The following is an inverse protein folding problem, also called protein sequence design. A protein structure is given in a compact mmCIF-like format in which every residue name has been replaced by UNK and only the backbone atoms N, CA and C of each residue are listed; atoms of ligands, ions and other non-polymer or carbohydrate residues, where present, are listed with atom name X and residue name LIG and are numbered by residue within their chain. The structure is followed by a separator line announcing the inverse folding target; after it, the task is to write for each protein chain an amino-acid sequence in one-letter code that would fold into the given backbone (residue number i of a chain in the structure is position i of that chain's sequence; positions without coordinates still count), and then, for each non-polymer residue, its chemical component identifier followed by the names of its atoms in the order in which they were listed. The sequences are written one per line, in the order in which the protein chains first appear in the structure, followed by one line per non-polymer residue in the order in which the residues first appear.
data_IF_114395439697
#
_entry.id   IF_114395439697
#
_cell.length_a   1.000
_cell.length_b   1.000
_cell.length_c   1.000
_cell.angle_alpha   90.00
_cell.angle_beta   90.00
_cell.angle_gamma   90.00
#
_symmetry.space_group_name_H-M   'P 1'
#
loop_
_entity.id
_entity.type
_entity.pdbx_description
1 polymer ?
#
# COMPACT_ATOMS: atom_id res chain seq x y z
N UNK A 1 10.24 -18.53 -17.27
CA UNK A 1 10.34 -17.71 -16.01
C UNK A 1 11.24 -17.99 -15.14
N UNK A 2 12.21 -17.01 -14.77
CA UNK A 2 13.43 -17.48 -13.44
C UNK A 2 13.35 -17.86 -12.76
N UNK A 3 13.25 -18.92 -12.20
CA UNK A 3 12.86 -19.43 -10.49
C UNK A 3 13.52 -18.48 -9.62
N UNK A 4 13.08 -18.91 -8.52
CA UNK A 4 13.77 -18.45 -7.25
C UNK A 4 14.62 -19.94 -6.57
N UNK A 5 15.49 -19.46 -6.03
CA UNK A 5 16.31 -20.18 -5.28
C UNK A 5 16.02 -20.22 -4.24
N UNK A 6 15.74 -21.46 -3.16
CA UNK A 6 15.68 -20.82 -1.92
C UNK A 6 16.64 -19.80 -0.94
N UNK A 7 17.83 -19.89 -1.21
CA UNK A 7 18.98 -18.86 -0.61
C UNK A 7 18.61 -17.41 -1.48
N UNK A 8 18.51 -17.32 -2.54
CA UNK A 8 17.58 -15.96 -3.22
C UNK A 8 16.64 -15.56 -2.18
N UNK A 9 15.79 -16.58 -2.23
CA UNK A 9 14.24 -16.14 -1.75
C UNK A 9 14.64 -15.39 -0.30
N UNK A 10 15.40 -16.50 1.09
CA UNK A 10 15.76 -15.78 2.10
C UNK A 10 16.37 -14.27 1.99
N UNK A 11 17.31 -14.47 0.96
CA UNK A 11 17.91 -12.77 0.84
C UNK A 11 17.23 -11.76 0.42
N UNK A 12 16.40 -12.02 -0.46
CA UNK A 12 15.26 -11.11 -0.92
C UNK A 12 14.12 -10.53 -0.22
N UNK A 13 13.66 -11.77 0.24
CA UNK A 13 12.63 -12.04 1.95
C UNK A 13 12.80 -10.61 3.09
N UNK A 14 14.12 -10.54 3.06
CA UNK A 14 14.74 -9.86 4.40
C UNK A 14 14.61 -9.05 3.73
N UNK A 15 15.74 -8.52 2.71
CA UNK A 15 15.52 -7.47 1.84
C UNK A 15 14.44 -6.60 2.03
N UNK A 16 13.27 -7.13 1.36
CA UNK A 16 11.69 -6.68 1.37
C UNK A 16 11.05 -6.04 2.63
N UNK A 17 11.33 -7.22 3.53
CA UNK A 17 11.03 -6.91 4.95
C UNK A 17 11.82 -6.07 5.78
N UNK A 18 12.74 -5.67 5.25
CA UNK A 18 13.94 -4.17 5.94
C UNK A 18 13.36 -2.36 5.02
N UNK A 19 12.90 -2.77 4.07
CA UNK A 19 12.84 -1.57 3.06
C UNK A 19 10.98 -1.27 3.70
N UNK A 20 10.47 -2.24 3.59
CA UNK A 20 8.48 -2.12 3.55
C UNK A 20 8.16 -2.69 4.67
N UNK A 21 8.24 -3.43 5.88
CA UNK A 21 7.67 -3.81 6.46
C UNK A 21 7.22 -5.36 5.97
N UNK A 22 7.32 -5.84 4.65
CA UNK A 22 6.25 -6.75 4.10
C UNK A 22 7.04 -8.14 4.61
N UNK A 23 6.42 -9.01 5.30
CA UNK A 23 6.61 -10.13 5.77
C UNK A 23 6.39 -11.32 4.58
N UNK A 24 7.28 -12.05 3.70
CA UNK A 24 7.20 -13.29 2.81
C UNK A 24 7.15 -14.22 3.97
N UNK A 25 5.90 -15.20 3.90
CA UNK A 25 6.15 -16.94 4.60
C UNK A 25 7.44 -17.07 2.69
N UNK A 26 7.91 -18.64 3.63
CA UNK A 26 8.38 -19.52 2.58
C UNK A 26 7.79 -20.09 1.26
N UNK A 27 5.99 -20.27 2.08
CA UNK A 27 4.91 -21.07 0.94
C UNK A 27 4.71 -19.64 -0.52
N UNK A 28 5.02 -18.51 0.04
CA UNK A 28 4.81 -17.66 -0.63
C UNK A 28 6.06 -17.17 -1.53
N UNK A 29 6.37 -18.11 -1.91
CA UNK A 29 7.82 -17.77 -3.06
C UNK A 29 7.41 -17.73 -4.41
N UNK A 30 6.18 -18.33 -4.93
CA UNK A 30 5.84 -17.88 -5.71
C UNK A 30 5.27 -16.25 -6.36
N UNK A 31 4.68 -15.21 -5.41
CA UNK A 31 4.81 -14.02 -5.12
C UNK A 31 5.98 -13.15 -5.99
N UNK A 32 7.41 -13.71 -5.52
CA UNK A 32 8.36 -13.10 -5.83
C UNK A 32 8.95 -13.34 -7.15
N UNK A 33 8.23 -14.38 -7.59
CA UNK A 33 8.58 -15.23 -9.37
C UNK A 33 7.47 -14.17 -10.06
N UNK A 34 6.37 -14.06 -9.33
CA UNK A 34 5.51 -13.12 -10.32
C UNK A 34 5.18 -12.10 -10.38
N UNK A 35 5.52 -11.49 -9.11
CA UNK A 35 5.56 -9.54 -8.50
C UNK A 35 7.01 -9.38 -9.55
N UNK A 36 7.85 -9.99 -9.42
CA UNK A 36 8.85 -9.31 -9.45
C UNK A 36 9.92 -9.59 -10.72
N UNK A 37 9.28 -11.08 -11.54
CA UNK A 37 9.75 -11.94 -12.55
C UNK A 37 9.65 -10.62 -14.03
N UNK A 38 8.75 -9.56 -13.78
CA UNK A 38 9.12 -7.95 -14.62
C UNK A 38 9.96 -7.50 -14.53
N UNK A 39 9.93 -6.98 -13.54
CA UNK A 39 11.58 -6.13 -12.54
C UNK A 39 12.76 -6.98 -13.52
N UNK A 40 13.16 -8.27 -13.22
CA UNK A 40 14.24 -8.95 -13.67
C UNK A 40 14.31 -8.79 -15.10
N UNK A 41 13.59 -8.81 -15.80
CA UNK A 41 14.04 -8.94 -17.28
C UNK A 41 14.41 -7.57 -17.53
N UNK A 42 13.54 -6.47 -17.33
CA UNK A 42 12.81 -4.78 -17.52
C UNK A 42 14.59 -4.75 -16.86
N UNK A 43 15.52 -4.66 -15.75
CA UNK A 43 16.82 -4.38 -15.36
C UNK A 43 18.08 -5.50 -16.37
N UNK A 44 17.66 -6.31 -17.25
CA UNK A 44 18.55 -7.35 -17.55
C UNK A 44 19.35 -8.03 -16.67
N UNK A 45 18.78 -8.45 -15.56
CA UNK A 45 18.84 -9.36 -14.34
C UNK A 45 19.10 -10.22 -14.76
N UNK A 46 20.43 -11.39 -14.56
CA UNK A 46 20.05 -13.25 -14.69
C UNK A 46 19.03 -13.75 -13.96
N UNK A 47 19.40 -13.24 -12.90
CA UNK A 47 18.18 -13.95 -11.55
C UNK A 47 18.32 -12.86 -10.24
N UNK A 48 17.44 -13.41 -8.73
CA UNK A 48 17.29 -12.69 -8.23
C UNK A 48 18.05 -11.84 -7.23
N UNK A 49 19.10 -12.70 -6.96
CA UNK A 49 20.57 -12.09 -6.16
C UNK A 49 20.74 -10.73 -7.08
N UNK A 50 20.89 -11.22 -8.33
CA UNK A 50 21.27 -10.00 -9.32
C UNK A 50 20.51 -8.36 -9.35
N UNK A 51 19.55 -8.94 -9.18
CA UNK A 51 18.04 -7.52 -9.35
C UNK A 51 18.22 -7.25 -7.38
N UNK A 52 18.77 -7.79 -6.57
CA UNK A 52 18.68 -7.45 -5.05
C UNK A 52 20.37 -6.55 -5.31
N UNK A 53 21.84 -7.07 -5.58
CA UNK A 53 22.45 -6.46 -5.79
C UNK A 53 22.73 -5.03 -6.24
N UNK A 54 22.08 -4.88 -7.59
CA UNK A 54 21.86 -3.98 -8.29
C UNK A 54 20.81 -3.01 -7.51
N UNK A 55 19.61 -3.23 -6.74
CA UNK A 55 18.93 -2.39 -6.00
C UNK A 55 19.84 -1.86 -4.93
N UNK A 56 20.86 -2.46 -3.92
CA UNK A 56 21.59 -2.46 -2.95
C UNK A 56 22.70 -1.12 -2.99
N UNK A 57 23.68 -1.25 -4.50
CA UNK A 57 23.79 0.00 -5.43
C UNK A 57 23.55 0.87 -5.51
N UNK A 58 21.82 1.01 -5.86
CA UNK A 58 21.26 2.29 -6.76
C UNK A 58 21.12 3.13 -5.37
N UNK A 59 22.18 4.56 -5.63
CA UNK A 59 21.81 5.73 -4.96
C UNK A 59 20.84 6.23 -5.09
N UNK A 60 19.82 6.25 -6.23
CA UNK A 60 18.56 6.93 -6.61
C UNK A 60 17.63 6.30 -5.88
N UNK A 61 17.63 5.03 -5.08
CA UNK A 61 17.20 4.08 -4.87
C UNK A 61 15.30 3.92 -5.83
N UNK A 62 15.57 4.02 -6.97
CA UNK A 62 14.15 3.92 -8.11
C UNK A 62 14.19 2.53 -8.08
N UNK A 63 15.35 1.59 -7.87
CA UNK A 63 14.86 0.05 -8.27
C UNK A 63 14.14 -0.41 -6.31
N UNK A 64 14.63 -0.36 -5.85
CA UNK A 64 14.09 0.02 -4.27
C UNK A 64 12.28 0.31 -4.75
N UNK A 65 12.48 1.46 -5.06
CA UNK A 65 11.17 1.73 -4.99
C UNK A 65 9.45 0.96 -5.91
N UNK A 66 10.52 1.11 -6.91
CA UNK A 66 9.55 -0.51 -7.80
C UNK A 66 9.98 -1.82 -7.38
N UNK A 67 10.67 -2.32 -6.44
CA UNK A 67 10.76 -3.67 -5.65
C UNK A 67 9.32 -3.27 -4.84
N UNK A 68 9.37 -2.34 -4.40
CA UNK A 68 8.61 -2.11 -3.03
C UNK A 68 6.67 -2.23 -3.66
N UNK A 69 6.63 -1.05 -4.69
CA UNK A 69 5.61 -0.95 -5.66
C UNK A 69 4.69 -2.43 -6.33
N UNK A 70 5.73 -2.86 -6.69
CA UNK A 70 6.06 -4.47 -7.27
C UNK A 70 5.04 -5.76 -6.61
N UNK A 71 5.99 -5.43 -5.10
CA UNK A 71 5.03 -6.47 -3.89
C UNK A 71 4.01 -5.95 -3.47
N UNK A 72 3.51 -4.70 -3.09
CA UNK A 72 2.51 -4.36 -2.40
C UNK A 72 0.68 -4.58 -3.49
N UNK A 73 0.23 -5.05 -2.89
CA UNK A 73 -0.86 -5.31 -3.42
C UNK A 73 -1.58 -3.60 -3.66
N UNK A 74 -1.52 -3.04 -4.73
CA UNK A 74 -2.20 -1.69 -4.52
C UNK A 74 -3.91 -1.55 -5.53
N UNK A 75 -4.79 -2.50 -5.13
CA UNK A 75 -6.15 -2.79 -5.45
C UNK A 75 -6.73 -1.87 -4.46
N UNK A 76 -7.43 -1.25 -5.15
CA UNK A 76 -8.29 0.12 -4.18
C UNK A 76 -9.59 0.39 -5.19
N UNK A 77 -10.61 0.91 -4.76
CA UNK A 77 -12.18 1.19 -5.41
C UNK A 77 -13.06 2.13 -4.94
N UNK A 78 -13.15 2.93 -5.30
CA UNK A 78 -14.35 3.93 -4.69
C UNK A 78 -15.01 3.30 -4.20
N UNK A 79 -15.54 3.99 -3.09
CA UNK A 79 -16.78 3.47 -2.15
C UNK A 79 -16.45 1.67 -2.09
N UNK A 80 -15.02 1.26 -1.68
CA UNK A 80 -14.83 -0.12 -1.53
C UNK A 80 -15.59 -0.83 -0.61
N UNK A 81 -16.29 -1.66 -0.03
CA UNK A 81 -17.59 -2.07 0.55
C UNK A 81 -18.11 -0.82 1.67
N UNK A 82 -19.39 -0.88 0.71
CA UNK A 82 -20.08 0.25 1.10
C UNK A 82 -20.25 0.63 2.51
N UNK A 83 -20.29 -0.53 3.35
CA UNK A 83 -20.97 -0.45 4.59
C UNK A 83 -19.73 1.06 5.75
N UNK A 84 -18.63 0.31 5.37
CA UNK A 84 -18.00 1.30 6.16
C UNK A 84 -18.39 3.03 6.18
N UNK A 85 -18.71 3.40 4.32
CA UNK A 85 -19.49 4.87 4.18
C UNK A 85 -20.32 4.95 4.23
N UNK A 86 -21.45 3.88 4.40
CA UNK A 86 -22.48 4.43 4.88
C UNK A 86 -23.00 4.56 6.34
N UNK A 87 -22.03 3.86 7.31
CA UNK A 87 -21.67 4.02 8.23
C UNK A 87 -21.04 5.52 8.53
N UNK A 88 -20.08 6.03 8.16
CA UNK A 88 -19.46 7.21 8.32
C UNK A 88 -20.60 8.51 8.03
N UNK A 89 -20.99 8.45 6.87
CA UNK A 89 -22.15 9.42 6.16
C UNK A 89 -23.45 8.99 7.69
N UNK A 90 -24.00 8.01 8.02
CA UNK A 90 -25.39 8.28 8.65
C UNK A 90 -25.10 8.36 10.10
N UNK A 91 -24.46 7.90 10.57
CA UNK A 91 -23.18 7.45 11.96
C UNK A 91 -22.32 8.40 12.54
N UNK A 92 -21.37 7.98 12.30
CA UNK A 92 -20.26 8.28 12.43
C UNK A 92 -19.95 10.16 12.72
N UNK A 93 -20.03 10.56 11.47
CA UNK A 93 -20.12 11.96 11.47
C UNK A 93 -20.95 12.98 11.93
N UNK A 94 -22.76 12.12 11.62
CA UNK A 94 -23.47 13.11 12.37
C UNK A 94 -23.56 13.38 13.94
N UNK A 95 -23.01 12.25 14.66
CA UNK A 95 -23.04 12.06 16.22
C UNK A 95 -21.53 13.03 16.57
N UNK A 96 -20.40 13.15 15.61
CA UNK A 96 -19.42 13.77 15.98
C UNK A 96 -19.57 15.04 15.93
N UNK A 97 -20.61 15.39 14.83
CA UNK A 97 -20.55 17.20 14.64
C UNK A 97 -21.53 17.49 15.50
N UNK A 98 -22.75 16.53 16.23
CA UNK A 98 -23.41 17.24 17.20
C UNK A 98 -23.04 16.86 18.63
N UNK A 99 -22.15 16.19 19.22
CA UNK A 99 -21.18 16.49 20.43
C UNK A 99 -19.96 17.53 20.17
N UNK A 100 -19.30 17.70 19.17
CA UNK A 100 -18.48 19.17 19.35
C UNK A 100 -19.52 20.57 19.10
N UNK A 101 -20.62 20.43 18.89
CA UNK A 101 -21.46 21.36 17.90
C UNK A 101 -22.25 22.62 19.76
N UNK A 102 -22.45 21.61 21.03
CA UNK A 102 -22.82 21.58 21.90
C UNK A 102 -21.88 22.86 22.65
N UNK A 103 -22.70 24.34 22.37
CA UNK A 103 -21.58 25.38 23.01
C UNK A 103 -20.68 25.99 22.22
N UNK A 104 -20.18 25.91 20.75
CA UNK A 104 -19.78 27.05 20.16
C UNK A 104 -20.21 27.28 18.59
N UNK A 105 -20.83 28.20 18.05
CA UNK A 105 -21.09 28.53 16.83
C UNK A 105 -19.75 28.52 16.28
N UNK A 106 -19.70 27.93 14.77
CA UNK A 106 -18.93 27.76 13.87
C UNK A 106 -18.19 26.45 13.11
N UNK A 107 -17.01 26.53 12.40
CA UNK A 107 -16.61 25.07 12.01
C UNK A 107 -16.31 24.20 12.93
N UNK A 108 -16.47 23.08 12.91
CA UNK A 108 -15.74 21.82 13.78
C UNK A 108 -14.69 21.47 12.90
N UNK A 109 -13.24 21.31 13.18
CA UNK A 109 -12.27 20.60 12.62
C UNK A 109 -12.46 19.27 12.72
N UNK A 110 -12.57 18.39 11.73
CA UNK A 110 -12.49 17.04 11.39
C UNK A 110 -11.40 16.58 11.17
N UNK A 111 -10.61 15.66 11.79
CA UNK A 111 -9.01 15.24 11.19
C UNK A 111 -9.48 13.31 11.06
N UNK A 112 -9.17 13.21 9.61
CA UNK A 112 -9.62 11.98 9.24
C UNK A 112 -7.56 11.54 8.64
N UNK A 113 -7.65 10.02 9.05
CA UNK A 113 -6.65 9.48 8.23
C UNK A 113 -7.34 8.15 7.50
N UNK A 114 -6.46 7.75 6.19
CA UNK A 114 -6.99 7.11 5.22
C UNK A 114 -5.39 6.61 4.99
N UNK A 115 -5.42 5.10 6.29
CA UNK A 115 -4.07 4.66 6.58
C UNK A 115 -3.68 3.72 5.15
N UNK A 116 -3.06 3.75 4.31
CA UNK A 116 -2.89 2.60 2.71
C UNK A 116 -3.47 3.36 2.07
N UNK A 117 -3.73 4.87 1.51
CA UNK A 117 -4.46 5.24 0.82
C UNK A 117 -4.87 4.80 -0.91
N UNK A 118 -3.09 3.88 -0.98
CA UNK A 118 -2.52 2.97 -2.50
C UNK A 118 -3.60 4.51 -3.45
N UNK A 119 -4.09 4.38 -4.49
CA UNK A 119 -4.20 5.36 -5.66
C UNK A 119 -5.43 6.55 -5.68
N UNK A 120 -5.39 6.23 -3.83
CA UNK A 120 -6.22 7.62 -3.28
C UNK A 120 -7.97 7.75 -3.48
N UNK A 121 -8.99 6.45 -4.30
CA UNK A 121 -10.22 6.39 -4.30
C UNK A 121 -10.88 6.39 -3.05
N UNK A 122 -9.98 5.71 -2.07
CA UNK A 122 -10.59 5.49 -0.18
C UNK A 122 -10.47 6.64 -0.07
N UNK A 123 -9.66 8.19 -0.07
CA UNK A 123 -9.72 9.31 0.46
C UNK A 123 -10.27 9.91 -0.32
N UNK A 124 -10.88 10.06 -1.36
CA UNK A 124 -12.09 10.82 -2.18
C UNK A 124 -13.06 10.54 -1.78
N UNK A 125 -13.87 9.08 -1.83
CA UNK A 125 -15.01 8.71 -0.89
C UNK A 125 -15.07 9.80 -0.17
N UNK A 126 -14.18 9.10 1.19
CA UNK A 126 -14.69 9.92 2.40
C UNK A 126 -14.65 11.57 2.09
N UNK A 127 -13.87 12.30 1.06
CA UNK A 127 -14.34 13.81 0.97
C UNK A 127 -15.71 13.67 0.22
N UNK A 128 -16.43 12.84 -0.74
CA UNK A 128 -17.35 13.08 -1.22
C UNK A 128 -18.45 12.55 0.02
N UNK A 129 -18.37 11.77 0.85
CA UNK A 129 -19.18 11.53 1.81
C UNK A 129 -19.73 12.79 2.86
N UNK A 130 -18.56 13.56 3.15
CA UNK A 130 -17.99 14.55 3.67
C UNK A 130 -19.15 15.88 3.46
N UNK A 131 -18.81 15.89 1.69
CA UNK A 131 -19.57 16.81 0.69
C UNK A 131 -20.85 16.61 0.54
N UNK A 132 -21.43 15.46 1.15
CA UNK A 132 -22.84 15.36 0.70
C UNK A 132 -23.65 14.49 1.83
N UNK A 133 -23.16 15.27 2.94
CA UNK A 133 -23.54 15.37 4.40
C UNK A 133 -24.51 16.79 4.66
#
# INVERSE_FOLDING_TARGET
MVKVTPAEFQIFSKYIKEISGIHLEQNKTYLLETRLGSLVKEHNCANYKALYDKARQDTSKGLERSIIDAMTTNETLFFRDKGPFELLQHKILPELIDARTSGRPGKIPIKIWSAAASTGQELYSICIVIKEL
#
